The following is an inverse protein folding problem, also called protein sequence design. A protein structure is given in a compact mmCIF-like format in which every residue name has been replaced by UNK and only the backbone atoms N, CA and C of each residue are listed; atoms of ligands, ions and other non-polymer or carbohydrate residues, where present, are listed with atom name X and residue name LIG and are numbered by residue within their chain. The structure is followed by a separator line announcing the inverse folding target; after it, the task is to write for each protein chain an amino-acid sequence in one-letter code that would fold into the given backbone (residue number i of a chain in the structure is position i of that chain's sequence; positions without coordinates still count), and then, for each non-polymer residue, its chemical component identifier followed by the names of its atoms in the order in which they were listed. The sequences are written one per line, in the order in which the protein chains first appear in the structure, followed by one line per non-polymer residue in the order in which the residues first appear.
data_IF_614100595641
#
_entry.id   IF_614100595641
#
_cell.length_a   1.000
_cell.length_b   1.000
_cell.length_c   1.000
_cell.angle_alpha   90.00
_cell.angle_beta   90.00
_cell.angle_gamma   90.00
#
_symmetry.space_group_name_H-M   'P 1'
#
loop_
_entity.id
_entity.type
_entity.pdbx_description
1 polymer ?
#
# COMPACT_ATOMS: atom_id res chain seq x y z
N UNK A 1 20.37 11.01 25.65
CA UNK A 1 19.41 10.83 24.80
C UNK A 1 18.34 11.49 25.32
N UNK A 2 18.18 12.66 25.12
CA UNK A 2 16.68 13.42 25.75
C UNK A 2 15.36 12.21 25.92
N UNK A 3 14.70 12.42 26.64
CA UNK A 3 13.25 11.85 26.63
C UNK A 3 12.67 11.62 25.71
N UNK A 4 11.85 10.83 24.67
CA UNK A 4 10.69 10.86 23.67
C UNK A 4 9.57 11.71 24.19
N UNK A 5 9.64 12.54 22.88
CA UNK A 5 8.64 13.69 23.17
C UNK A 5 6.87 12.80 23.42
N UNK A 6 5.59 13.67 23.74
CA UNK A 6 4.47 13.25 23.70
C UNK A 6 4.47 13.10 22.22
N UNK A 7 4.70 13.57 21.56
CA UNK A 7 4.67 13.12 19.91
C UNK A 7 4.74 11.93 19.11
N UNK A 8 6.29 12.03 20.08
CA UNK A 8 6.83 10.69 19.39
C UNK A 8 6.97 9.26 19.84
N UNK A 9 5.85 9.30 21.21
CA UNK A 9 5.49 8.26 22.36
C UNK A 9 4.30 7.76 21.13
N UNK A 10 3.32 8.69 20.87
CA UNK A 10 2.51 8.35 20.29
C UNK A 10 2.38 7.78 18.70
N UNK A 11 3.46 8.33 18.28
CA UNK A 11 3.84 7.94 16.89
C UNK A 11 4.05 6.18 16.77
N UNK A 12 5.28 5.88 18.10
CA UNK A 12 5.53 4.46 18.16
C UNK A 12 4.27 3.43 18.60
N UNK A 13 3.76 3.84 19.51
CA UNK A 13 2.02 3.64 19.90
C UNK A 13 1.49 3.17 18.54
N UNK A 14 1.23 4.22 17.80
CA UNK A 14 0.45 3.76 16.65
C UNK A 14 1.34 2.68 16.00
N UNK A 15 2.49 2.41 15.55
CA UNK A 15 2.94 2.24 14.86
C UNK A 15 3.13 0.24 15.19
N UNK A 16 3.61 0.36 16.60
CA UNK A 16 3.32 -0.73 16.98
C UNK A 16 1.84 -1.58 17.15
N UNK A 17 0.98 -0.92 17.25
CA UNK A 17 -0.60 -1.09 17.13
C UNK A 17 -1.14 -1.81 15.46
N UNK A 18 -0.85 -1.35 14.65
CA UNK A 18 -0.28 -1.55 13.23
C UNK A 18 0.33 -2.74 12.86
N UNK A 19 1.36 -3.23 13.65
CA UNK A 19 2.22 -4.05 13.50
C UNK A 19 1.14 -5.73 14.30
N UNK A 20 1.31 -4.97 15.49
CA UNK A 20 0.29 -5.96 16.22
C UNK A 20 -1.39 -6.81 15.57
N UNK A 21 -1.79 -5.57 14.82
CA UNK A 21 -3.14 -5.69 14.29
C UNK A 21 -2.99 -7.02 13.15
N UNK A 22 -1.54 -6.52 12.34
CA UNK A 22 -1.31 -7.21 10.82
C UNK A 22 -0.60 -8.35 11.67
N UNK A 23 -0.15 -8.92 12.68
CA UNK A 23 0.37 -10.29 13.41
C UNK A 23 -1.13 -11.18 13.60
N UNK A 24 -2.06 -10.53 14.17
CA UNK A 24 -3.12 -11.15 15.17
C UNK A 24 -4.03 -11.50 14.26
N UNK A 25 -4.56 -10.90 13.03
CA UNK A 25 -5.45 -10.51 11.86
C UNK A 25 -5.60 -11.14 10.79
N UNK A 26 -4.09 -11.27 10.08
CA UNK A 26 -4.15 -11.50 8.77
C UNK A 26 -3.40 -12.67 9.13
N UNK A 27 -3.15 -13.24 7.92
CA UNK A 27 -2.86 -14.78 7.41
C UNK A 27 -1.27 -14.88 7.14
N UNK A 28 -0.82 -15.43 8.16
CA UNK A 28 -0.08 -16.44 8.53
C UNK A 28 0.55 -16.91 7.26
N UNK A 29 1.52 -16.31 6.18
CA UNK A 29 1.63 -16.73 4.86
C UNK A 29 3.06 -17.99 4.94
N UNK A 30 2.95 -18.68 5.78
CA UNK A 30 3.47 -20.11 6.12
C UNK A 30 5.12 -19.62 5.77
N UNK A 31 5.76 -19.26 6.46
CA UNK A 31 7.08 -18.88 6.39
C UNK A 31 7.50 -19.82 6.92
N UNK A 32 9.05 -20.17 6.60
CA UNK A 32 10.09 -21.39 7.12
C UNK A 32 10.75 -21.32 8.38
N UNK A 33 10.22 -19.98 9.11
CA UNK A 33 10.70 -19.44 10.52
C UNK A 33 9.87 -19.59 10.93
N UNK A 34 10.26 -19.81 12.34
CA UNK A 34 9.18 -19.73 13.44
C UNK A 34 8.61 -18.27 14.10
N UNK A 35 8.50 -17.05 12.97
CA UNK A 35 7.93 -16.18 12.70
C UNK A 35 6.82 -15.99 12.25
N UNK A 36 6.03 -15.06 12.49
CA UNK A 36 4.88 -14.74 11.61
C UNK A 36 5.08 -14.25 10.48
N UNK A 37 4.45 -14.34 9.01
CA UNK A 37 4.58 -13.23 8.50
C UNK A 37 3.50 -13.25 7.88
N UNK A 38 3.12 -11.50 7.73
CA UNK A 38 1.67 -10.94 6.76
C UNK A 38 1.79 -10.50 5.65
N UNK A 39 1.35 -10.86 4.47
CA UNK A 39 1.56 -10.38 3.83
C UNK A 39 0.40 -9.28 3.02
N UNK A 40 0.99 -7.58 2.78
CA UNK A 40 0.36 -7.18 3.10
C UNK A 40 0.76 -6.37 1.24
N UNK A 41 -0.42 -6.40 0.43
CA UNK A 41 0.41 -6.12 -1.08
C UNK A 41 -1.49 -5.45 -1.47
N UNK A 42 -0.67 -4.83 -2.87
CA UNK A 42 -2.10 -4.45 -3.99
C UNK A 42 -2.07 -5.92 -4.74
N UNK A 43 -3.30 -6.83 -4.74
CA UNK A 43 -3.73 -7.31 -5.90
C UNK A 43 -3.78 -6.49 -6.92
N UNK A 44 -3.07 -7.86 -8.28
CA UNK A 44 -3.17 -7.11 -9.15
C UNK A 44 -4.03 -7.53 -9.73
N UNK A 45 -5.37 -8.00 -9.40
CA UNK A 45 -6.44 -9.40 -9.60
C UNK A 45 -5.93 -10.70 -9.91
N UNK A 46 -6.40 -11.12 -10.99
CA UNK A 46 -5.99 -12.57 -11.23
C UNK A 46 -5.17 -12.17 -12.69
N UNK A 47 -4.06 -13.09 -12.36
CA UNK A 47 -2.54 -13.50 -13.50
C UNK A 47 -3.31 -13.12 -14.62
N UNK A 48 -4.60 -13.74 -15.00
CA UNK A 48 -4.76 -13.94 -16.80
C UNK A 48 -6.13 -12.87 -17.20
N UNK A 49 -5.87 -11.76 -16.33
CA UNK A 49 -6.57 -10.43 -16.06
C UNK A 49 -5.36 -9.25 -16.89
N UNK A 50 -5.42 -8.89 -17.98
CA UNK A 50 -4.59 -7.96 -18.47
C UNK A 50 -4.11 -6.58 -17.72
N UNK A 51 -2.82 -5.97 -18.10
CA UNK A 51 -2.72 -5.47 -16.95
C UNK A 51 -3.21 -3.63 -16.73
N UNK A 52 -3.44 -3.71 -18.04
CA UNK A 52 -4.58 -2.08 -18.13
C UNK A 52 -6.19 -2.57 -17.64
N UNK A 53 -6.45 -3.54 -17.63
CA UNK A 53 -7.72 -4.00 -16.50
C UNK A 53 -7.79 -4.62 -15.01
N UNK A 54 -6.35 -4.31 -14.33
CA UNK A 54 -6.07 -5.06 -13.28
C UNK A 54 -6.37 -4.13 -11.90
N UNK A 55 -7.94 -4.39 -11.33
CA UNK A 55 -8.04 -3.50 -10.41
C UNK A 55 -7.03 -3.80 -9.01
N UNK A 56 -6.54 -2.88 -9.08
CA UNK A 56 -5.45 -2.11 -7.39
C UNK A 56 -6.80 -2.64 -6.36
N UNK A 57 -6.63 -4.43 -6.04
CA UNK A 57 -7.22 -4.62 -4.76
C UNK A 57 -6.12 -4.76 -3.59
N UNK A 58 -6.52 -4.80 -2.62
CA UNK A 58 -5.86 -4.84 -1.24
C UNK A 58 -6.12 -6.83 -0.90
N UNK A 59 -4.38 -7.51 -0.79
CA UNK A 59 -4.16 -8.95 -0.67
C UNK A 59 -5.48 -8.75 0.79
N UNK A 60 -6.74 -10.30 0.03
CA UNK A 60 -7.34 -11.06 1.12
C UNK A 60 -6.87 -11.75 2.00
N UNK A 61 -6.14 -11.07 2.87
CA UNK A 61 -5.07 -11.97 4.13
C UNK A 61 -5.90 -12.05 5.47
N UNK A 62 -7.02 -11.68 5.75
CA UNK A 62 -7.38 -11.73 6.87
C UNK A 62 -8.18 -13.36 7.59
N UNK A 63 -8.21 -13.45 8.59
CA UNK A 63 -8.04 -14.60 9.81
C UNK A 63 -9.41 -14.63 9.63
N UNK A 64 -9.96 -13.34 10.51
CA UNK A 64 -11.45 -13.21 11.25
C UNK A 64 -12.13 -12.16 10.18
N UNK A 65 -13.17 -12.76 10.19
CA UNK A 65 -14.30 -11.82 9.37
C UNK A 65 -14.05 -10.69 10.14
N UNK A 66 -14.08 -9.82 9.25
CA UNK A 66 -14.12 -7.80 9.73
C UNK A 66 -15.22 -7.38 8.78
N UNK A 67 -15.61 -6.05 9.30
CA UNK A 67 -16.27 -5.10 8.82
C UNK A 67 -15.24 -4.79 7.60
N UNK A 68 -15.63 -4.13 6.19
CA UNK A 68 -15.05 -3.76 4.64
C UNK A 68 -14.66 -2.42 5.15
N UNK A 69 -15.18 -1.55 5.81
CA UNK A 69 -14.99 -0.69 6.85
C UNK A 69 -13.67 -0.33 7.66
N UNK A 70 -13.27 -1.68 8.67
CA UNK A 70 -12.08 -2.11 9.55
C UNK A 70 -11.06 -2.53 8.50
N UNK A 71 -11.32 -3.27 7.92
CA UNK A 71 -9.98 -4.13 6.59
C UNK A 71 -9.66 -2.77 5.63
N UNK A 72 -10.54 -1.69 5.24
CA UNK A 72 -10.21 -0.63 4.80
C UNK A 72 -8.99 0.13 5.21
N UNK A 73 -9.67 0.53 6.69
CA UNK A 73 -8.78 1.68 7.84
C UNK A 73 -7.66 1.08 7.87
N UNK A 74 -7.48 -0.72 8.17
CA UNK A 74 -6.48 -1.01 8.42
C UNK A 74 -5.32 -1.15 7.35
N UNK A 75 -5.58 -1.38 6.10
CA UNK A 75 -5.10 -1.37 4.88
C UNK A 75 -4.23 -0.14 4.72
N UNK A 76 -5.16 0.90 4.78
CA UNK A 76 -4.17 2.65 5.04
C UNK A 76 -3.38 2.64 5.99
N UNK A 77 -3.65 2.01 7.34
CA UNK A 77 -2.56 2.28 8.45
C UNK A 77 -1.07 1.24 8.04
N UNK A 78 -1.18 0.16 7.54
CA UNK A 78 -0.39 -0.74 6.68
C UNK A 78 0.49 0.21 5.69
N UNK A 79 -0.11 0.59 4.51
CA UNK A 79 0.27 1.47 3.64
C UNK A 79 0.77 2.24 4.22
N UNK A 80 0.40 3.20 4.96
CA UNK A 80 0.93 4.25 5.55
C UNK A 80 2.73 3.94 6.57
N UNK A 81 2.38 2.99 7.46
CA UNK A 81 3.22 2.54 7.79
C UNK A 81 4.09 2.24 6.88
N UNK A 82 4.36 1.56 5.77
CA UNK A 82 4.89 0.88 4.86
C UNK A 82 5.78 1.49 4.26
N UNK A 83 5.03 2.72 4.12
CA UNK A 83 5.67 3.90 3.75
C UNK A 83 6.83 4.77 4.15
N UNK A 84 5.64 5.16 5.51
CA UNK A 84 7.52 5.99 6.77
C UNK A 84 8.93 5.00 6.56
N UNK A 85 8.33 3.31 6.40
CA UNK A 85 9.42 2.48 6.55
C UNK A 85 10.39 2.48 5.47
N UNK A 86 9.73 2.87 4.38
CA UNK A 86 10.34 2.59 2.94
C UNK A 86 11.24 4.00 2.82
N UNK A 87 10.46 5.10 3.41
CA UNK A 87 11.51 6.49 3.57
C UNK A 87 12.35 6.46 4.35
N UNK A 88 12.61 5.76 5.54
CA UNK A 88 13.83 5.50 6.41
C UNK A 88 14.71 4.63 5.75
N UNK A 89 14.26 3.89 5.22
CA UNK A 89 15.09 2.72 4.24
C UNK A 89 15.97 3.24 3.35
N UNK A 90 14.77 4.06 2.44
CA UNK A 90 16.00 4.76 1.13
C UNK A 90 17.16 6.21 1.46
N UNK A 91 16.49 6.60 2.80
CA UNK A 91 16.90 8.02 3.68
C UNK A 91 18.74 7.51 3.83
N UNK A 92 18.80 5.62 4.37
CA UNK A 92 19.92 5.20 5.34
C UNK A 92 20.69 4.68 3.77
N UNK A 93 20.15 4.02 3.16
CA UNK A 93 20.58 3.35 1.82
C UNK A 93 21.20 4.04 0.67
N UNK A 94 22.62 3.66 0.77
CA UNK A 94 23.34 4.07 -0.80
C UNK A 94 22.70 4.71 -1.79
N UNK A 95 23.14 5.91 -2.76
CA UNK A 95 21.89 6.05 -3.81
C UNK A 95 22.28 5.09 -5.22
N UNK A 96 23.58 4.25 -4.85
CA UNK A 96 23.81 3.41 -5.98
C UNK A 96 23.05 2.41 -5.90
N UNK A 97 22.74 1.94 -4.66
CA UNK A 97 21.46 0.64 -4.67
C UNK A 97 20.18 1.34 -4.63
N UNK A 98 19.71 2.13 -4.49
CA UNK A 98 18.17 2.75 -4.81
C UNK A 98 18.12 2.99 -5.73
N UNK A 99 18.71 3.65 -6.68
CA UNK A 99 18.68 4.31 -7.76
C UNK A 99 18.44 3.47 -9.17
N UNK A 100 18.66 2.40 -9.09
CA UNK A 100 18.32 1.53 -10.27
C UNK A 100 16.63 1.23 -9.93
N UNK A 101 16.92 0.67 -8.66
CA UNK A 101 15.32 0.13 -8.34
C UNK A 101 14.22 1.13 -8.67
N UNK A 102 14.60 2.39 -8.27
CA UNK A 102 13.51 3.36 -8.42
C UNK A 102 13.39 3.55 -10.03
N UNK A 103 14.32 3.57 -10.86
CA UNK A 103 14.53 3.59 -12.10
C UNK A 103 13.40 2.38 -12.80
N UNK A 104 13.51 1.25 -12.35
CA UNK A 104 13.03 0.14 -12.54
C UNK A 104 11.60 0.30 -12.60
N UNK A 105 11.13 0.61 -10.75
CA UNK A 105 10.00 0.75 -10.77
C UNK A 105 9.13 1.71 -11.46
N UNK A 106 9.75 2.87 -11.63
CA UNK A 106 9.42 3.80 -12.46
C UNK A 106 8.79 3.48 -14.06
N UNK A 107 9.91 2.76 -14.49
CA UNK A 107 9.91 2.49 -16.45
C UNK A 107 9.02 1.30 -16.00
N UNK A 108 8.06 0.44 -15.02
CA UNK A 108 7.25 -0.26 -15.07
C UNK A 108 5.87 0.23 -14.87
N UNK A 109 6.07 1.15 -14.83
CA UNK A 109 5.13 2.04 -14.05
C UNK A 109 3.96 1.92 -12.98
N UNK A 110 5.01 1.44 -11.88
CA UNK A 110 4.57 1.00 -10.62
C UNK A 110 5.15 2.70 -9.83
N UNK A 111 3.38 2.59 -9.24
CA UNK A 111 3.75 4.14 -8.50
C UNK A 111 4.59 3.80 -7.30
N UNK A 112 5.83 5.22 -6.95
CA UNK A 112 6.59 4.76 -5.97
C UNK A 112 5.64 5.05 -4.62
N UNK A 113 5.86 3.61 -3.41
CA UNK A 113 5.39 3.86 -2.57
C UNK A 113 5.67 5.03 -1.48
N UNK A 114 5.89 6.63 -2.22
CA UNK A 114 5.70 7.99 -0.95
C UNK A 114 4.23 8.00 -1.12
N UNK A 115 3.96 8.29 -0.12
CA UNK A 115 2.58 8.40 0.64
C UNK A 115 2.43 9.98 -0.28
N UNK A 116 1.72 9.88 -1.49
CA UNK A 116 0.62 11.04 -1.95
C UNK A 116 -0.07 10.52 -1.27
N UNK A 117 -0.69 11.25 0.19
CA UNK A 117 -2.04 11.57 0.52
C UNK A 117 -2.58 12.40 -0.82
N UNK A 118 -3.48 11.46 -0.90
CA UNK A 118 -4.54 12.59 -2.09
C UNK A 118 -5.56 12.60 -1.06
N UNK A 119 -5.44 13.94 -0.64
CA UNK A 119 -6.58 14.89 0.19
C UNK A 119 -7.53 14.68 -1.00
N UNK A 120 -8.88 13.72 -0.66
CA UNK A 120 -9.98 13.59 -1.15
C UNK A 120 -10.14 14.77 -1.92
N UNK A 121 -10.16 14.93 -3.32
CA UNK A 121 -10.73 15.89 -3.81
C UNK A 121 -11.88 16.11 -4.03
N UNK A 122 -12.92 16.72 -3.31
CA UNK A 122 -14.65 16.57 -3.42
C UNK A 122 -15.14 15.93 -4.57
N UNK A 123 -15.71 14.64 -4.54
CA UNK A 123 -16.20 13.76 -5.48
C UNK A 123 -17.72 14.67 -6.24
N UNK A 124 -17.41 16.01 -6.24
CA UNK A 124 -18.64 16.97 -6.67
C UNK A 124 -18.26 17.53 -7.54
N UNK A 125 -16.95 17.28 -8.19
CA UNK A 125 -16.62 17.73 -10.06
C UNK A 125 -15.59 16.76 -10.52
N UNK A 126 -16.00 15.73 -10.96
CA UNK A 126 -15.40 15.55 -12.68
C UNK A 126 -16.88 14.67 -13.38
N UNK A 127 -17.29 15.14 -13.91
CA UNK A 127 -18.18 14.72 -15.25
C UNK A 127 -17.40 14.80 -16.28
N UNK A 128 -16.94 13.75 -16.32
CA UNK A 128 -16.21 13.45 -17.70
C UNK A 128 -17.56 13.07 -18.63
N UNK A 129 -17.23 14.29 -20.07
CA UNK A 129 -18.10 13.79 -20.93
C UNK A 129 -17.80 12.73 -21.62
N UNK A 130 -18.95 11.63 -22.29
CA UNK A 130 -18.79 10.84 -23.12
C UNK A 130 -18.56 11.34 -24.48
N UNK A 131 -17.84 11.34 -24.83
CA UNK A 131 -17.26 11.75 -26.61
C UNK A 131 -17.79 10.47 -27.31
N UNK A 132 -18.83 10.52 -27.56
CA UNK A 132 -19.53 9.34 -29.13
C UNK A 132 -18.41 9.64 -30.47
N UNK A 133 -17.53 8.79 -31.14
CA UNK A 133 -16.93 8.41 -32.33
C UNK A 133 -17.29 7.31 -32.97
N UNK A 134 -18.18 6.90 -33.29
CA UNK A 134 -18.61 5.90 -34.20
C UNK A 134 -17.28 5.97 -35.19
N UNK A 135 -16.29 4.83 -35.74
CA UNK A 135 -15.61 4.83 -37.39
C UNK A 135 -15.67 3.44 -37.04
N UNK A 136 -16.47 3.29 -38.57
CA UNK A 136 -16.71 1.88 -39.25
C UNK A 136 -15.01 1.49 -39.66
N UNK A 137 -15.24 0.31 -40.05
CA UNK A 137 -14.30 -0.56 -40.32
C UNK A 137 -14.12 -0.89 -42.10
N UNK A 138 -13.10 -0.78 -42.20
CA UNK A 138 -12.93 -0.48 -43.87
C UNK A 138 -13.42 -1.79 -44.63
#
# INVERSE_FOLDING_TARGET
MSPPTLDSKAFYNWMAGVVDFGCDYRRNQRPTHPGVMSQVGVTLGARHIPASQRQLGYGVSYYHKLSDEVKATHNEDVVAASGIFWSMAISTMPTEVTAPMIKNLSECGIPHMATRCYMYADRSKSAIPRSNSRVCGV
#
